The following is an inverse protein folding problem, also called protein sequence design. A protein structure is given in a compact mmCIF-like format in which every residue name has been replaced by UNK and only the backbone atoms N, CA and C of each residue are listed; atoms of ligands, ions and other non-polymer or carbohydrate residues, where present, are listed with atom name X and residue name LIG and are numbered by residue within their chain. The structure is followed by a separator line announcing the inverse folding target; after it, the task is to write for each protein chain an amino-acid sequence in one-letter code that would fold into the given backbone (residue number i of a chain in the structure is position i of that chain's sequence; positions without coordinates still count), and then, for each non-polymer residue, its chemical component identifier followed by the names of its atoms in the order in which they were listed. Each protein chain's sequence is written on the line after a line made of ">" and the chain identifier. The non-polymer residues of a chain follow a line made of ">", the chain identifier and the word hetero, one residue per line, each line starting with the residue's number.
data_IF_441256475708
#
_entry.id   IF_441256475708
#
_cell.length_a   1.000
_cell.length_b   1.000
_cell.length_c   1.000
_cell.angle_alpha   90.00
_cell.angle_beta   90.00
_cell.angle_gamma   90.00
#
_symmetry.space_group_name_H-M   'P 1'
#
loop_
_entity.id
_entity.type
_entity.pdbx_description
1 polymer ?
#
# COMPACT_ATOMS: atom_id res chain seq x y z
N UNK A 1 -22.18 -16.82 -18.08
CA UNK A 1 -21.34 -16.53 -17.24
C UNK A 1 -20.83 -16.05 -16.82
N UNK A 2 -20.47 -16.00 -17.54
CA UNK A 2 -20.06 -15.81 -17.38
C UNK A 2 -19.37 -14.64 -16.33
N UNK A 3 -19.92 -14.30 -16.45
CA UNK A 3 -19.57 -13.45 -16.07
C UNK A 3 -19.06 -13.78 -14.90
N UNK A 4 -19.12 -14.43 -14.53
CA UNK A 4 -18.74 -14.26 -13.62
C UNK A 4 -17.12 -14.65 -13.97
N UNK A 5 -17.17 -15.11 -14.40
CA UNK A 5 -15.95 -15.61 -15.05
C UNK A 5 -15.64 -14.33 -15.10
N UNK A 6 -15.79 -13.71 -14.84
CA UNK A 6 -15.12 -12.31 -14.70
C UNK A 6 -15.00 -11.81 -13.33
N UNK A 7 -15.71 -12.47 -12.92
CA UNK A 7 -15.37 -11.73 -11.74
C UNK A 7 -14.64 -13.00 -11.14
N UNK A 8 -14.44 -13.67 -12.02
CA UNK A 8 -13.70 -14.58 -12.02
C UNK A 8 -12.26 -14.07 -12.14
N UNK A 9 -11.85 -12.98 -12.40
CA UNK A 9 -10.78 -12.33 -12.61
C UNK A 9 -10.16 -12.39 -11.31
N UNK A 10 -10.22 -13.75 -10.55
CA UNK A 10 -10.13 -13.82 -8.81
C UNK A 10 -8.84 -12.90 -8.70
N UNK A 11 -7.63 -12.93 -9.58
CA UNK A 11 -6.79 -12.47 -9.22
C UNK A 11 -6.56 -11.34 -9.38
N UNK A 12 -6.73 -10.53 -10.37
CA UNK A 12 -7.08 -9.04 -10.64
C UNK A 12 -7.91 -8.82 -9.00
N UNK A 13 -9.31 -9.12 -9.14
CA UNK A 13 -9.82 -8.57 -7.87
C UNK A 13 -9.48 -9.25 -6.83
N UNK A 14 -8.85 -9.84 -6.66
CA UNK A 14 -8.04 -10.27 -5.30
C UNK A 14 -6.80 -9.46 -5.27
N UNK A 15 -6.17 -9.04 -6.03
CA UNK A 15 -5.05 -7.93 -5.99
C UNK A 15 -5.79 -6.43 -5.60
N UNK A 16 -6.81 -5.95 -5.56
CA UNK A 16 -7.33 -5.23 -5.45
C UNK A 16 -7.78 -5.21 -3.85
N UNK A 17 -8.25 -5.82 -3.36
CA UNK A 17 -8.88 -6.40 -2.78
C UNK A 17 -7.52 -6.45 -1.12
N UNK A 18 -6.30 -6.87 -1.78
CA UNK A 18 -4.82 -6.68 -1.18
C UNK A 18 -4.56 -5.43 -0.44
N UNK A 19 -4.74 -4.53 -1.74
CA UNK A 19 -4.13 -3.09 -1.51
C UNK A 19 -4.76 -2.84 -0.19
N UNK A 20 -6.50 -2.89 -0.61
CA UNK A 20 -7.35 -2.06 0.51
C UNK A 20 -6.71 -2.72 1.94
N UNK A 21 -6.64 -3.89 1.73
CA UNK A 21 -6.40 -4.52 3.42
C UNK A 21 -5.12 -3.78 3.72
N UNK A 22 -4.23 -3.99 3.18
CA UNK A 22 -2.78 -3.30 3.22
C UNK A 22 -2.98 -1.98 4.11
N UNK A 23 -4.06 -1.07 3.13
CA UNK A 23 -3.94 0.75 3.29
C UNK A 23 -4.99 0.64 4.83
N UNK A 24 -5.95 -0.78 5.36
CA UNK A 24 -6.82 -0.64 6.33
C UNK A 24 -5.70 -1.04 7.59
N UNK A 25 -4.90 -1.77 7.45
CA UNK A 25 -4.17 -2.19 8.09
C UNK A 25 -3.13 -0.95 8.59
N UNK A 26 -2.54 -0.29 7.75
CA UNK A 26 -1.72 0.74 8.03
C UNK A 26 -2.38 2.03 8.11
N UNK A 27 -3.71 2.16 8.01
CA UNK A 27 -4.36 3.56 8.57
C UNK A 27 -4.98 2.79 10.23
N UNK A 28 -4.70 2.13 10.15
CA UNK A 28 -4.84 0.91 11.83
C UNK A 28 -4.07 1.48 12.67
N UNK A 29 -2.37 1.27 12.09
CA UNK A 29 -1.29 1.15 12.73
C UNK A 29 -0.91 3.12 13.20
N UNK A 30 -1.57 3.43 12.45
CA UNK A 30 -0.89 4.98 12.55
C UNK A 30 -2.79 5.94 13.15
N UNK A 31 -3.48 5.33 13.34
CA UNK A 31 -4.67 5.67 13.94
C UNK A 31 -5.48 7.18 12.90
N UNK A 32 -5.27 6.56 11.61
CA UNK A 32 -5.58 7.44 10.26
C UNK A 32 -6.77 6.92 9.17
N UNK A 33 -7.51 7.61 8.39
CA UNK A 33 -8.28 7.15 7.48
C UNK A 33 -7.78 6.25 6.80
N UNK A 34 -8.43 5.37 5.87
CA UNK A 34 -7.68 4.98 5.16
C UNK A 34 -7.75 5.83 3.98
N UNK A 35 -8.16 6.80 3.54
CA UNK A 35 -7.81 7.84 3.05
C UNK A 35 -7.11 8.56 2.91
N UNK A 36 -6.44 8.77 4.12
CA UNK A 36 -5.34 9.70 4.45
C UNK A 36 -3.98 8.71 4.41
N UNK A 37 -3.99 7.31 3.99
CA UNK A 37 -3.26 7.07 3.37
C UNK A 37 -2.63 7.08 1.72
N UNK A 38 -3.73 7.38 0.84
CA UNK A 38 -3.13 7.38 -0.31
C UNK A 38 -3.33 9.51 -0.30
N UNK A 39 -3.61 10.17 0.66
CA UNK A 39 -3.26 11.43 0.24
C UNK A 39 -1.93 12.20 0.54
N UNK A 40 -1.94 12.87 -0.46
CA UNK A 40 -0.69 13.75 -0.92
C UNK A 40 -0.96 14.48 0.73
N UNK A 41 0.60 14.91 1.09
CA UNK A 41 0.79 15.86 2.04
C UNK A 41 1.95 15.65 2.56
N UNK A 42 2.60 16.56 3.58
CA UNK A 42 3.94 16.59 3.87
C UNK A 42 3.80 16.04 5.53
N UNK A 43 3.15 15.49 6.11
CA UNK A 43 2.82 15.59 7.63
C UNK A 43 3.26 14.41 7.76
N UNK A 44 3.88 14.56 8.87
CA UNK A 44 4.94 13.04 9.21
C UNK A 44 3.91 11.63 9.16
N UNK A 45 3.28 11.76 10.18
CA UNK A 45 2.29 10.78 10.05
C UNK A 45 1.94 9.96 8.41
N UNK A 46 1.72 10.87 7.68
CA UNK A 46 1.19 10.59 6.38
C UNK A 46 1.82 9.92 5.52
N UNK A 47 3.22 10.89 5.52
CA UNK A 47 4.26 10.29 4.74
C UNK A 47 4.38 8.62 5.38
N UNK A 48 5.01 8.08 6.52
CA UNK A 48 5.00 7.25 7.41
C UNK A 48 3.90 6.16 6.62
N UNK A 49 2.98 6.66 6.85
CA UNK A 49 1.70 5.55 6.46
C UNK A 49 1.88 5.36 4.77
N UNK A 50 1.99 6.42 4.12
CA UNK A 50 2.34 6.07 3.15
C UNK A 50 3.59 4.99 2.23
N UNK A 51 4.74 5.41 3.45
CA UNK A 51 5.83 4.38 2.94
C UNK A 51 5.51 3.25 3.27
N UNK A 52 5.03 3.00 4.69
CA UNK A 52 4.83 1.71 4.98
C UNK A 52 3.53 0.93 3.90
N UNK A 53 3.15 1.62 3.03
CA UNK A 53 1.69 1.12 2.59
C UNK A 53 2.57 0.53 1.46
N UNK A 54 3.54 1.67 0.42
CA UNK A 54 4.17 1.25 -0.16
C UNK A 54 5.05 -0.33 -0.26
N UNK A 55 5.96 -0.23 1.06
CA UNK A 55 6.79 -1.46 1.09
C UNK A 55 6.04 -2.58 1.23
N UNK A 56 4.86 -2.70 2.14
CA UNK A 56 4.14 -3.54 1.74
C UNK A 56 3.57 -4.03 0.81
N UNK A 57 3.00 -3.08 -0.43
CA UNK A 57 2.59 -3.70 -1.77
C UNK A 57 3.25 -4.24 -2.22
N UNK A 58 4.76 -3.56 -2.43
CA UNK A 58 5.81 -3.96 -3.24
C UNK A 58 6.25 -5.47 -2.77
N UNK A 59 6.32 -5.52 -1.55
CA UNK A 59 6.94 -6.81 -0.73
C UNK A 59 6.00 -7.92 -0.95
N UNK A 60 4.84 -7.41 -0.39
CA UNK A 60 3.65 -8.55 -0.25
C UNK A 60 2.90 -8.84 -1.27
N UNK A 61 2.71 -7.98 -2.56
CA UNK A 61 1.59 -8.37 -3.28
C UNK A 61 2.50 -7.92 -4.75
N UNK A 62 4.01 -7.79 -4.89
CA UNK A 62 4.31 -7.85 -6.14
C UNK A 62 3.88 -6.71 -6.67
N UNK A 63 3.60 -5.86 -6.31
CA UNK A 63 3.08 -4.86 -7.31
C UNK A 63 4.22 -3.98 -7.79
N UNK A 64 3.91 -3.40 -9.11
CA UNK A 64 5.33 -2.74 -9.82
C UNK A 64 5.22 -1.46 -9.10
N UNK A 65 6.01 -0.47 -9.39
CA UNK A 65 6.72 0.62 -8.82
C UNK A 65 6.14 1.78 -9.20
N UNK A 66 5.75 1.19 -10.47
CA UNK A 66 5.05 2.42 -12.29
C UNK A 66 3.52 1.83 -11.06
N UNK A 67 3.08 0.94 -11.21
CA UNK A 67 1.72 1.17 -10.94
C UNK A 67 1.19 1.94 -9.71
N UNK A 68 2.10 1.70 -8.50
CA UNK A 68 2.19 2.30 -7.40
C UNK A 68 1.92 3.68 -7.58
N UNK A 69 2.60 3.95 -8.02
CA UNK A 69 3.22 5.70 -8.43
C UNK A 69 1.83 5.98 -9.22
N UNK A 70 1.07 5.63 -10.07
CA UNK A 70 0.10 6.00 -9.96
C UNK A 70 -1.09 6.00 -9.21
N UNK A 71 -1.03 5.17 -8.56
CA UNK A 71 -2.48 4.96 -7.62
C UNK A 71 -2.22 6.00 -6.15
N UNK A 72 -0.69 6.49 -6.27
CA UNK A 72 0.04 7.84 -5.23
C UNK A 72 0.06 9.00 -5.42
N UNK A 73 -0.04 8.87 -7.11
CA UNK A 73 0.06 10.13 -7.53
C UNK A 73 1.64 10.74 -7.35
N UNK A 74 2.58 9.59 -7.84
CA UNK A 74 4.10 9.69 -7.41
C UNK A 74 4.54 9.04 -8.42
N UNK A 75 5.89 9.71 -8.77
CA UNK A 75 7.01 9.23 -9.71
C UNK A 75 7.29 7.72 -9.42
N UNK A 76 7.99 6.77 -9.97
CA UNK A 76 8.00 5.62 -9.89
C UNK A 76 9.75 5.78 -8.91
N UNK A 77 10.09 6.55 -8.92
CA UNK A 77 11.61 6.95 -7.94
C UNK A 77 10.77 7.06 -6.51
N UNK A 78 10.30 8.28 -6.71
CA UNK A 78 9.75 8.50 -5.22
C UNK A 78 9.24 7.57 -4.77
N UNK A 79 8.01 6.17 -4.96
CA UNK A 79 7.77 4.96 -4.85
C UNK A 79 8.51 4.30 -4.13
N UNK A 80 9.41 3.98 -4.98
CA UNK A 80 10.99 3.21 -4.95
C UNK A 80 11.63 4.07 -3.19
N UNK A 81 11.78 5.32 -3.48
CA UNK A 81 12.18 5.75 -1.94
C UNK A 81 11.53 5.58 -0.39
N UNK A 82 10.06 5.73 -1.24
CA UNK A 82 8.91 5.50 0.17
C UNK A 82 8.97 3.85 0.30
N UNK A 83 9.23 2.82 -0.47
CA UNK A 83 9.57 1.44 -0.24
C UNK A 83 10.58 1.33 0.83
N UNK A 84 11.52 2.02 0.56
CA UNK A 84 12.77 1.86 1.14
C UNK A 84 12.80 2.28 2.77
N UNK A 85 12.36 3.44 3.05
CA UNK A 85 11.35 3.84 4.02
C UNK A 85 10.57 3.45 4.96
N UNK A 86 9.89 2.67 3.97
CA UNK A 86 8.49 1.87 4.45
C UNK A 86 9.24 0.47 5.85
N UNK A 87 10.32 -0.21 4.36
CA UNK A 87 11.33 -1.38 5.20
C UNK A 87 11.59 -0.94 6.65
N UNK A 88 12.35 0.37 6.58
CA UNK A 88 13.08 0.88 7.95
C UNK A 88 11.91 1.20 8.65
N UNK A 89 10.74 1.63 8.72
CA UNK A 89 9.60 1.48 9.66
C UNK A 89 9.36 0.34 10.09
N UNK A 90 9.01 -0.46 9.72
CA UNK A 90 8.61 -1.88 9.44
C UNK A 90 9.42 -2.83 10.69
N UNK A 91 10.63 -2.20 10.36
CA UNK A 91 11.84 -3.31 10.81
C UNK A 91 11.89 -2.45 12.25
N UNK A 92 12.08 -1.03 12.31
CA UNK A 92 12.46 -0.36 13.87
C UNK A 92 11.27 -0.77 14.37
N UNK A 93 10.17 -0.61 13.92
CA UNK A 93 8.87 -0.77 14.82
C UNK A 93 8.34 -2.42 15.63
N UNK A 94 8.80 -3.09 14.51
CA UNK A 94 8.18 -4.53 14.53
C UNK A 94 7.08 -4.40 13.92
N UNK A 95 6.45 -3.81 12.67
CA UNK A 95 4.81 -3.70 12.34
C UNK A 95 5.18 -5.00 11.22
N UNK A 96 4.06 -5.75 11.68
CA UNK A 96 3.52 -6.88 10.40
C UNK A 96 2.17 -6.44 10.17
N UNK A 97 2.18 -6.56 8.47
CA UNK A 97 1.13 -6.92 8.26
C UNK A 97 -0.14 -7.82 8.44
N UNK A 98 0.38 -8.85 8.69
CA UNK A 98 -0.70 -9.70 9.30
C UNK A 98 -0.09 -10.20 11.06
N UNK A 99 -1.52 -10.14 11.47
CA UNK A 99 -1.29 -10.34 13.44
C UNK A 99 -1.17 -12.07 12.85
#
# INVERSE_FOLDING_TARGET
>A
MPIELLKEHPQFTRRSYDLEKIAERVAEIYGINVGEVFARGRQQRRVSARSLFSFWAVRELVNSLAALAIRLGMSPAGVGYAVQRGEAIAHENGYQLMR
#
